data_IF_090676305418
#
_entry.id   IF_090676305418
#
_cell.length_a   1.000
_cell.length_b   1.000
_cell.length_c   1.000
_cell.angle_alpha   90.00
_cell.angle_beta   90.00
_cell.angle_gamma   90.00
#
_symmetry.space_group_name_H-M   'P 1'
#
loop_
_entity.id
_entity.type
_entity.pdbx_description
1 polymer ?
#
# COMPACT_ATOMS: atom_id res chain seq x y z
N UNK A 1 -8.11 11.62 -14.20
CA UNK A 1 -7.56 11.52 -15.77
C UNK A 1 -6.15 12.01 -15.41
N UNK A 2 -4.88 11.00 -16.11
CA UNK A 2 -3.59 11.94 -15.73
C UNK A 2 -3.13 12.28 -17.12
N UNK A 3 -2.49 13.38 -17.54
CA UNK A 3 -2.20 14.15 -18.35
C UNK A 3 -1.28 13.04 -19.46
N UNK A 4 -1.12 13.36 -20.69
CA UNK A 4 -1.02 13.06 -21.82
C UNK A 4 0.94 12.86 -21.20
N UNK A 5 1.23 14.01 -21.03
CA UNK A 5 2.79 14.33 -20.56
C UNK A 5 3.01 13.14 -19.19
N UNK A 6 1.94 13.40 -18.70
CA UNK A 6 2.17 12.27 -17.00
C UNK A 6 2.16 10.78 -17.61
N UNK A 7 1.78 10.45 -18.37
CA UNK A 7 2.05 9.09 -18.85
C UNK A 7 2.75 8.61 -19.73
N UNK A 8 3.42 9.42 -20.63
CA UNK A 8 4.75 9.31 -21.17
C UNK A 8 5.75 9.49 -19.91
N UNK A 9 5.99 10.02 -19.09
CA UNK A 9 7.15 10.19 -18.22
C UNK A 9 6.17 8.45 -17.50
N UNK A 10 5.39 8.30 -16.82
CA UNK A 10 5.61 7.34 -16.03
C UNK A 10 5.88 5.74 -16.83
N UNK A 11 5.50 5.66 -18.15
CA UNK A 11 5.62 4.52 -18.99
C UNK A 11 7.34 4.55 -19.46
N UNK A 12 8.52 5.65 -19.39
CA UNK A 12 9.58 6.33 -19.11
C UNK A 12 10.37 5.39 -17.90
N UNK A 13 9.61 5.88 -16.65
CA UNK A 13 10.56 5.22 -16.14
C UNK A 13 9.94 3.98 -15.06
N UNK A 14 9.01 3.61 -16.19
CA UNK A 14 8.50 2.02 -15.90
C UNK A 14 9.58 0.99 -17.04
N UNK A 15 10.01 1.60 -18.33
CA UNK A 15 10.33 0.99 -19.70
C UNK A 15 12.42 1.27 -18.76
N UNK A 16 12.51 1.94 -18.28
CA UNK A 16 14.01 1.89 -17.29
C UNK A 16 13.67 0.95 -16.29
N UNK A 17 13.06 0.57 -15.38
CA UNK A 17 13.54 0.10 -14.73
C UNK A 17 12.57 -1.31 -14.81
N UNK A 18 12.14 -2.19 -15.43
CA UNK A 18 11.15 -3.07 -15.69
C UNK A 18 11.34 -3.70 -17.45
N UNK A 19 11.57 -3.01 -17.85
CA UNK A 19 11.82 -3.36 -19.67
C UNK A 19 10.52 -2.76 -20.15
N UNK A 20 10.20 -3.13 -21.71
CA UNK A 20 9.15 -2.28 -22.57
C UNK A 20 7.79 -3.01 -22.33
N UNK A 21 7.99 -4.25 -22.01
CA UNK A 21 6.91 -5.48 -22.15
C UNK A 21 5.99 -4.54 -20.81
N UNK A 22 6.84 -4.25 -19.55
CA UNK A 22 6.54 -4.09 -18.09
C UNK A 22 5.68 -2.64 -18.87
N UNK A 23 6.15 -1.37 -19.55
CA UNK A 23 6.27 -0.51 -19.80
C UNK A 23 4.96 0.20 -20.76
N UNK A 24 4.61 -1.18 -21.68
CA UNK A 24 3.62 -1.42 -22.58
C UNK A 24 2.39 -1.19 -21.97
N UNK A 25 2.34 -2.18 -20.95
CA UNK A 25 0.86 -3.12 -19.68
C UNK A 25 0.72 -1.79 -19.06
N UNK A 26 2.00 -0.72 -18.73
CA UNK A 26 1.98 -0.06 -17.41
C UNK A 26 1.06 1.55 -18.55
N UNK A 27 1.39 1.91 -19.83
CA UNK A 27 1.12 2.97 -20.78
C UNK A 27 -0.77 1.94 -21.10
N UNK A 28 -0.66 1.15 -21.22
CA UNK A 28 -2.19 0.70 -21.63
C UNK A 28 -3.42 1.16 -20.32
N UNK A 29 -2.80 0.55 -19.45
CA UNK A 29 -3.85 0.89 -18.31
C UNK A 29 -4.06 2.55 -18.10
N UNK A 30 -2.56 2.54 -17.63
CA UNK A 30 -2.51 4.43 -17.65
C UNK A 30 -3.57 5.52 -18.95
N UNK A 31 -3.63 4.77 -20.09
CA UNK A 31 -4.43 5.38 -20.96
C UNK A 31 -5.71 4.98 -20.92
N UNK A 32 -6.20 3.45 -20.45
CA UNK A 32 -7.44 3.13 -20.71
C UNK A 32 -8.41 3.38 -19.43
N UNK A 33 -7.52 2.95 -18.35
CA UNK A 33 -8.53 2.97 -17.23
C UNK A 33 -8.06 1.75 -16.06
N UNK A 34 -9.57 1.07 -15.87
CA UNK A 34 -9.28 -0.18 -15.14
C UNK A 34 -9.65 -1.38 -16.59
N UNK A 35 -8.99 -2.62 -16.32
CA UNK A 35 -8.74 -3.05 -17.80
C UNK A 35 -8.95 -4.54 -16.85
N UNK A 36 -9.55 -5.68 -17.99
CA UNK A 36 -9.19 -7.36 -17.18
C UNK A 36 -8.22 -7.52 -18.00
N UNK A 37 -7.73 -8.94 -17.95
CA UNK A 37 -6.40 -9.64 -18.48
C UNK A 37 -6.68 -9.53 -19.77
N UNK A 38 -8.18 -9.83 -20.13
CA UNK A 38 -8.27 -10.14 -21.21
C UNK A 38 -8.07 -8.58 -22.34
N UNK A 39 -8.31 -7.65 -22.05
CA UNK A 39 -8.49 -6.64 -22.38
C UNK A 39 -7.09 -5.79 -22.17
N UNK A 40 -6.06 -6.39 -21.77
CA UNK A 40 -5.07 -6.11 -21.97
C UNK A 40 -3.87 -6.39 -23.17
N UNK A 41 -4.33 -8.52 -22.88
CA UNK A 41 -3.89 -8.92 -24.01
C UNK A 41 -4.71 -8.12 -25.46
N UNK A 42 -5.51 -8.06 -25.45
CA UNK A 42 -5.88 -7.28 -27.02
C UNK A 42 -5.46 -6.04 -27.40
N UNK A 43 -5.19 -5.23 -26.01
CA UNK A 43 -5.11 -3.64 -26.33
C UNK A 43 -3.11 -3.90 -26.26
N UNK A 44 -2.25 -4.61 -26.22
CA UNK A 44 -1.24 -4.59 -25.52
C UNK A 44 -0.34 -5.63 -26.67
N UNK A 45 -1.19 -6.24 -27.63
CA UNK A 45 -1.14 -7.64 -28.37
C UNK A 45 0.16 -8.34 -27.90
N UNK A 46 0.23 -8.74 -26.43
CA UNK A 46 1.30 -9.22 -26.09
C UNK A 46 0.88 -10.74 -26.43
N UNK A 47 1.32 -11.68 -25.51
CA UNK A 47 1.14 -12.97 -25.41
C UNK A 47 0.52 -13.15 -23.82
N UNK A 48 -0.37 -13.94 -23.71
CA UNK A 48 -0.79 -13.85 -22.37
C UNK A 48 -0.03 -14.07 -21.11
N UNK A 49 0.89 -15.08 -20.99
CA UNK A 49 2.35 -15.13 -20.16
C UNK A 49 2.91 -13.82 -19.99
N UNK A 50 3.25 -13.78 -21.29
CA UNK A 50 4.05 -11.88 -20.84
C UNK A 50 3.16 -10.87 -20.03
N UNK A 51 1.89 -10.70 -20.23
CA UNK A 51 0.96 -10.35 -19.60
C UNK A 51 0.91 -10.17 -18.46
N UNK A 52 0.54 -11.49 -18.18
CA UNK A 52 1.10 -12.34 -16.08
C UNK A 52 2.00 -12.00 -15.99
N UNK A 53 3.00 -12.13 -16.66
CA UNK A 53 4.88 -11.95 -15.88
C UNK A 53 5.27 -10.27 -15.75
N UNK A 54 4.13 -9.38 -16.27
CA UNK A 54 4.09 -7.93 -16.74
C UNK A 54 3.71 -7.55 -15.37
N UNK A 55 2.02 -7.90 -15.09
CA UNK A 55 1.16 -7.63 -14.44
C UNK A 55 1.83 -7.84 -12.50
N UNK A 56 2.55 -9.29 -12.58
CA UNK A 56 3.05 -9.93 -11.44
C UNK A 56 4.37 -8.88 -10.74
N UNK A 57 5.14 -8.07 -11.69
CA UNK A 57 6.42 -7.27 -11.55
C UNK A 57 5.64 -6.11 -10.79
N UNK A 58 4.62 -5.76 -11.87
CA UNK A 58 4.10 -4.33 -11.70
C UNK A 58 2.97 -4.34 -10.34
N UNK A 59 2.60 -5.18 -9.97
CA UNK A 59 1.88 -5.05 -8.64
C UNK A 59 3.06 -5.53 -7.32
N UNK A 60 3.84 -6.42 -7.55
CA UNK A 60 5.10 -6.28 -6.89
C UNK A 60 5.75 -5.02 -6.50
N UNK A 61 5.95 -4.54 -6.96
CA UNK A 61 6.33 -3.01 -7.64
C UNK A 61 5.77 -1.63 -7.01
N UNK A 62 4.55 -2.29 -6.37
CA UNK A 62 3.42 -1.28 -6.08
C UNK A 62 2.80 -0.34 -6.81
N UNK A 63 2.93 -0.47 -8.96
CA UNK A 63 2.21 0.41 -9.56
C UNK A 63 1.22 0.01 -10.30
N UNK A 64 0.56 -1.36 -9.90
CA UNK A 64 -1.05 -1.69 -10.38
C UNK A 64 -1.69 -2.71 -9.06
N UNK A 65 -2.18 -2.14 -8.94
CA UNK A 65 -3.57 -2.36 -7.59
C UNK A 65 -4.61 -3.70 -8.95
N UNK A 66 -5.11 -4.46 -8.43
CA UNK A 66 -5.75 -5.67 -8.66
C UNK A 66 -6.95 -5.90 -8.01
N UNK A 67 -8.08 -5.82 -8.55
CA UNK A 67 -9.73 -5.79 -7.67
C UNK A 67 -10.46 -6.52 -8.57
N UNK A 68 -11.52 -7.29 -7.78
CA UNK A 68 -12.24 -8.40 -8.28
C UNK A 68 -14.11 -7.22 -8.60
N UNK A 69 -14.57 -7.39 -9.07
CA UNK A 69 -16.28 -7.07 -9.20
C UNK A 69 -16.61 -8.05 -9.40
N UNK A 70 -18.03 -7.93 -9.49
CA UNK A 70 -19.44 -8.14 -9.69
C UNK A 70 -19.93 -7.85 -10.70
N UNK A 71 -19.64 -8.67 -12.30
CA UNK A 71 -20.20 -8.32 -13.12
C UNK A 71 -21.76 -8.98 -13.40
N UNK A 72 -22.50 -8.05 -13.55
CA UNK A 72 -24.30 -8.54 -13.48
C UNK A 72 -23.90 -9.01 -15.67
N UNK A 73 -24.16 -10.17 -15.75
CA UNK A 73 -24.52 -11.12 -17.12
C UNK A 73 -25.61 -10.87 -17.18
N UNK A 74 -26.26 -10.12 -18.39
CA UNK A 74 -27.64 -9.82 -19.06
C UNK A 74 -28.35 -11.41 -19.28
N UNK A 75 -29.13 -11.75 -18.73
CA UNK A 75 -30.20 -13.03 -19.22
C UNK A 75 -29.88 -14.18 -18.13
N UNK A 76 -30.37 -13.78 -17.04
CA UNK A 76 -30.30 -15.06 -15.89
C UNK A 76 -29.19 -15.85 -15.59
N UNK A 77 -28.00 -15.58 -16.15
CA UNK A 77 -26.73 -16.34 -16.00
C UNK A 77 -26.20 -15.75 -14.48
N UNK A 78 -25.60 -16.31 -13.97
CA UNK A 78 -24.85 -16.35 -12.62
C UNK A 78 -23.84 -15.37 -12.26
N UNK A 79 -23.64 -14.04 -11.52
CA UNK A 79 -23.20 -13.23 -11.69
C UNK A 79 -21.80 -13.56 -11.72
N UNK A 80 -20.85 -13.15 -12.36
CA UNK A 80 -19.74 -13.34 -12.82
C UNK A 80 -18.68 -12.48 -11.49
N UNK A 81 -17.62 -13.50 -10.87
CA UNK A 81 -16.98 -12.19 -10.33
C UNK A 81 -15.46 -12.01 -11.93
N UNK A 82 -15.16 -10.90 -11.82
CA UNK A 82 -14.19 -10.80 -12.56
C UNK A 82 -13.10 -9.82 -12.13
N UNK A 83 -11.78 -9.42 -12.50
CA UNK A 83 -10.49 -9.23 -11.75
C UNK A 83 -10.19 -7.76 -12.95
N UNK A 84 -10.06 -6.69 -12.44
CA UNK A 84 -9.61 -6.00 -12.87
C UNK A 84 -8.10 -4.88 -12.43
N UNK A 85 -7.55 -4.62 -13.32
CA UNK A 85 -6.07 -3.38 -12.93
C UNK A 85 -6.08 -2.75 -12.92
N UNK A 86 -5.78 -2.05 -12.18
CA UNK A 86 -5.41 -0.27 -12.28
C UNK A 86 -4.08 0.03 -12.08
N UNK A 87 -3.58 1.11 -12.95
CA UNK A 87 -2.20 1.66 -12.53
C UNK A 87 -2.34 2.96 -11.34
N UNK A 88 -1.20 2.36 -10.69
CA UNK A 88 -0.92 3.71 -9.41
C UNK A 88 -0.28 4.68 -10.41
N UNK A 89 -0.70 5.89 -10.89
CA UNK A 89 0.31 7.03 -11.26
C UNK A 89 1.02 7.14 -9.89
N UNK A 90 -0.02 8.00 -8.96
CA UNK A 90 1.15 8.22 -7.83
C UNK A 90 2.67 7.80 -7.27
N UNK A 91 2.66 6.26 -7.46
CA UNK A 91 3.32 5.27 -7.04
C UNK A 91 4.60 5.56 -8.15
N UNK A 92 4.18 5.16 -9.38
CA UNK A 92 5.10 4.97 -10.43
C UNK A 92 5.82 6.41 -10.40
N UNK A 93 5.39 7.63 -10.66
CA UNK A 93 5.62 8.84 -10.11
C UNK A 93 6.77 9.12 -8.90
N UNK A 94 6.48 8.68 -7.69
CA UNK A 94 7.70 8.48 -6.79
C UNK A 94 9.27 7.61 -6.75
N UNK A 95 9.12 7.28 -7.93
CA UNK A 95 10.64 6.38 -8.41
C UNK A 95 11.31 7.23 -8.09
N UNK A 96 10.79 8.57 -9.17
CA UNK A 96 11.89 9.86 -9.54
C UNK A 96 12.39 10.31 -8.00
N UNK A 97 11.59 10.38 -6.92
CA UNK A 97 11.68 10.71 -5.45
C UNK A 97 12.64 10.05 -4.37
N UNK A 98 12.70 8.35 -4.68
CA UNK A 98 13.60 7.60 -3.66
C UNK A 98 14.85 8.68 -3.33
N UNK A 99 15.67 9.07 -4.59
CA UNK A 99 16.50 9.80 -3.51
C UNK A 99 16.64 11.11 -2.65
N UNK A 100 15.51 11.11 -2.55
CA UNK A 100 15.17 12.42 -1.36
C UNK A 100 14.31 11.67 0.19
N UNK A 101 13.28 10.39 -0.22
CA UNK A 101 13.22 9.59 0.35
C UNK A 101 14.32 8.99 1.45
N UNK A 102 14.67 8.79 0.74
CA UNK A 102 16.49 7.65 1.45
C UNK A 102 17.00 8.88 2.24
N UNK A 103 17.20 9.87 1.76
CA UNK A 103 17.61 10.92 2.53
C UNK A 103 17.06 11.65 3.44
N UNK A 104 15.50 11.99 3.58
CA UNK A 104 14.50 12.02 5.25
C UNK A 104 15.14 10.64 6.21
N UNK A 105 15.19 9.19 5.62
CA UNK A 105 15.21 8.35 6.76
C UNK A 105 16.57 8.32 7.07
N UNK A 106 17.62 8.32 6.25
CA UNK A 106 19.41 8.61 6.72
C UNK A 106 19.50 9.63 7.65
N UNK A 107 18.42 11.14 7.87
CA UNK A 107 18.36 12.22 8.52
C UNK A 107 18.12 12.19 9.66
N UNK A 108 16.70 10.70 9.72
CA UNK A 108 15.77 10.66 10.84
C UNK A 108 16.25 10.08 11.39
N UNK A 109 16.82 8.57 11.19
CA UNK A 109 16.67 6.95 11.57
C UNK A 109 18.05 6.64 11.52
N UNK A 110 18.82 6.90 11.03
CA UNK A 110 20.04 6.60 10.24
C UNK A 110 20.59 5.61 9.46
N UNK A 111 21.71 4.70 9.71
CA UNK A 111 22.12 4.09 8.04
C UNK A 111 21.74 2.56 8.21
N UNK A 112 21.26 2.27 9.49
CA UNK A 112 20.44 0.83 9.50
C UNK A 112 19.16 0.95 8.94
N UNK A 113 18.30 1.69 9.43
CA UNK A 113 16.84 1.68 9.10
C UNK A 113 16.77 2.51 7.65
N UNK A 114 18.03 3.10 7.10
CA UNK A 114 17.82 3.35 5.30
C UNK A 114 18.67 1.94 4.33
N UNK A 115 19.03 0.97 4.76
CA UNK A 115 19.58 -0.40 4.50
C UNK A 115 18.63 -1.23 4.08
N UNK A 116 17.70 -1.62 5.20
CA UNK A 116 16.30 -1.94 5.11
C UNK A 116 15.03 -0.92 4.02
N UNK A 117 15.50 0.20 4.36
CA UNK A 117 14.36 0.76 3.64
C UNK A 117 14.39 0.59 2.09
N UNK A 118 15.99 1.30 1.56
CA UNK A 118 16.05 0.93 0.18
C UNK A 118 16.24 -0.28 -0.12
N UNK A 119 16.52 -1.58 0.56
CA UNK A 119 15.77 -2.90 0.12
C UNK A 119 14.36 -2.98 -0.37
N UNK A 120 13.58 -2.13 0.54
CA UNK A 120 11.94 -2.19 0.05
C UNK A 120 11.82 -1.14 -0.96
N UNK A 121 12.66 -0.23 -1.31
CA UNK A 121 12.20 0.58 -2.54
C UNK A 121 12.85 0.19 -3.80
N UNK A 122 13.35 -0.82 -3.66
CA UNK A 122 14.47 -1.35 -4.95
C UNK A 122 13.61 -3.08 -4.97
N UNK A 123 13.02 -3.45 -4.33
CA UNK A 123 12.13 -4.94 -4.38
C UNK A 123 10.61 -4.86 -4.54
N UNK A 124 10.28 -3.65 -3.80
CA UNK A 124 9.36 -3.21 -3.87
C UNK A 124 8.24 -4.04 -2.19
N UNK A 125 7.55 -5.37 -2.39
CA UNK A 125 6.72 -5.81 -1.40
C UNK A 125 7.99 -6.89 -0.53
N UNK A 126 8.13 -7.21 0.22
CA UNK A 126 9.25 -7.78 0.80
C UNK A 126 8.47 -8.45 2.12
N UNK A 127 8.14 -9.91 2.95
CA UNK A 127 8.28 -10.20 4.32
C UNK A 127 9.16 -9.60 4.88
N UNK A 128 8.79 -9.65 6.13
CA UNK A 128 10.27 -9.19 7.05
C UNK A 128 10.94 -10.61 7.34
N UNK A 129 10.87 -11.99 7.02
CA UNK A 129 11.87 -12.98 6.52
C UNK A 129 12.85 -12.39 5.45
N UNK A 130 12.20 -12.17 4.48
CA UNK A 130 12.98 -11.77 3.26
C UNK A 130 13.63 -10.36 3.62
N UNK A 131 13.08 -9.40 4.51
CA UNK A 131 13.79 -8.34 5.11
C UNK A 131 15.14 -8.55 5.51
N UNK A 132 14.91 -9.94 6.92
CA UNK A 132 15.88 -10.10 7.48
C UNK A 132 16.85 -10.80 6.87
N UNK A 133 16.87 -12.03 5.79
CA UNK A 133 17.91 -12.94 5.12
C UNK A 133 18.55 -11.57 4.54
N UNK A 134 18.17 -10.58 3.98
CA UNK A 134 18.99 -9.70 2.95
C UNK A 134 19.80 -8.92 3.92
N UNK A 135 19.58 -8.30 4.93
CA UNK A 135 19.88 -7.49 5.71
C UNK A 135 21.72 -8.90 6.34
N UNK A 136 20.84 -9.80 6.30
CA UNK A 136 22.25 -11.55 6.72
C UNK A 136 23.28 -11.45 6.25
N UNK A 137 23.02 -11.01 4.57
CA UNK A 137 23.76 -11.34 3.35
C UNK A 137 24.56 -9.47 2.84
N UNK A 138 24.45 -9.09 4.43
CA UNK A 138 25.21 -7.69 3.81
C UNK A 138 26.64 -7.80 4.55
N UNK A 139 27.93 -7.88 4.22
CA UNK A 139 29.21 -7.65 5.14
C UNK A 139 29.19 -7.47 6.32
N UNK A 140 28.44 -6.67 6.69
CA UNK A 140 27.68 -5.91 7.98
C UNK A 140 26.89 -6.79 8.75
N UNK A 141 27.18 -8.25 9.06
CA UNK A 141 26.54 -8.93 9.39
C UNK A 141 25.40 -8.38 10.69
N UNK A 142 24.65 -7.71 10.64
CA UNK A 142 23.49 -7.03 12.05
C UNK A 142 23.01 -8.15 12.25
N UNK A 143 22.93 -8.17 13.56
CA UNK A 143 22.38 -9.06 14.50
C UNK A 143 20.99 -9.25 14.08
N UNK A 144 20.11 -10.13 14.46
CA UNK A 144 18.13 -9.99 13.66
C UNK A 144 17.23 -9.47 14.58
N UNK A 145 18.06 -9.77 15.79
CA UNK A 145 17.23 -8.64 16.79
C UNK A 145 17.53 -6.76 16.08
N UNK A 146 18.88 -6.24 15.54
CA UNK A 146 18.71 -4.97 15.39
C UNK A 146 17.94 -5.03 14.65
N UNK A 147 18.04 -5.84 13.34
CA UNK A 147 16.98 -5.52 12.23
C UNK A 147 15.63 -5.28 12.38
N UNK A 148 15.34 -6.56 13.20
CA UNK A 148 14.39 -6.50 13.72
C UNK A 148 13.60 -4.81 14.64
N UNK A 149 14.79 -4.60 15.43
CA UNK A 149 14.40 -2.57 15.39
C UNK A 149 14.57 -2.08 14.85
N UNK A 150 15.17 -2.14 14.31
CA UNK A 150 15.65 -0.79 13.20
C UNK A 150 14.17 -1.13 12.28
N UNK A 151 13.79 -2.76 11.71
CA UNK A 151 12.30 -2.54 11.47
C UNK A 151 10.95 -1.72 12.29
N UNK A 152 11.12 -1.90 13.45
CA UNK A 152 10.17 -1.55 14.45
C UNK A 152 10.16 0.28 14.40
N UNK A 153 11.64 0.99 14.58
CA UNK A 153 11.77 1.95 14.14
C UNK A 153 10.93 2.73 12.92
N UNK A 154 10.97 2.12 11.51
CA UNK A 154 10.93 2.47 10.33
C UNK A 154 8.85 2.28 10.71
N UNK A 155 8.36 1.49 11.00
CA UNK A 155 7.15 1.13 11.29
C UNK A 155 6.58 2.54 12.44
N UNK A 156 6.97 2.65 13.49
CA UNK A 156 6.73 3.38 14.54
C UNK A 156 6.68 5.00 13.75
N UNK A 157 7.70 5.27 12.53
CA UNK A 157 8.28 6.68 12.22
C UNK A 157 6.51 6.50 10.59
N UNK A 158 6.03 5.50 10.63
CA UNK A 158 5.26 5.47 9.31
C UNK A 158 5.55 5.41 8.62
N UNK A 159 6.93 5.46 7.72
CA UNK A 159 7.67 4.93 6.71
C UNK A 159 7.64 3.76 5.90
N UNK A 160 6.93 3.06 6.34
CA UNK A 160 6.85 1.17 5.85
C UNK A 160 5.72 0.87 6.70
N UNK A 161 4.68 0.53 5.87
CA UNK A 161 3.07 -0.06 5.87
C UNK A 161 2.94 -1.50 5.56
N UNK A 162 1.92 -2.52 5.97
CA UNK A 162 1.14 -3.42 5.70
C UNK A 162 1.10 -3.63 4.16
N UNK A 163 1.17 -3.90 3.64
CA UNK A 163 0.89 -3.99 1.69
C UNK A 163 -0.65 -4.03 1.97
N UNK A 164 -1.27 -3.01 0.68
CA UNK A 164 -2.77 -3.28 0.61
C UNK A 164 -3.25 -4.77 0.43
N UNK A 165 -4.40 -5.34 0.39
CA UNK A 165 -4.82 -6.59 -0.11
C UNK A 165 -4.49 -6.85 -1.53
N UNK A 166 -4.14 -7.76 -1.89
CA UNK A 166 -3.86 -7.88 -3.27
C UNK A 166 -4.97 -7.81 -4.42
N UNK A 167 -6.09 -8.00 -3.89
CA UNK A 167 -7.30 -8.47 -4.79
C UNK A 167 -8.72 -8.20 -3.87
N UNK A 168 -8.87 -7.44 -3.56
CA UNK A 168 -10.32 -6.67 -2.63
C UNK A 168 -11.01 -7.05 -3.51
N UNK A 169 -12.18 -7.69 -2.90
CA UNK A 169 -13.43 -7.95 -3.89
C UNK A 169 -14.34 -6.53 -3.22
N UNK A 170 -14.80 -6.00 -4.51
CA UNK A 170 -15.84 -4.81 -4.40
C UNK A 170 -17.26 -5.24 -4.85
N UNK A 171 -18.08 -5.31 -3.74
CA UNK A 171 -19.66 -5.52 -3.89
C UNK A 171 -19.98 -4.29 -4.50
N UNK A 172 -21.37 -4.73 -5.53
CA UNK A 172 -21.94 -3.64 -6.00
C UNK A 172 -22.57 -2.67 -5.31
N UNK A 173 -22.70 -1.30 -5.88
CA UNK A 173 -22.79 -0.27 -5.00
C UNK A 173 -24.71 -0.69 -4.90
N UNK A 174 -24.82 -0.52 -3.00
CA UNK A 174 -26.57 -0.75 -3.02
C UNK A 174 -27.48 0.77 -3.99
N UNK A 175 -28.23 0.34 -4.44
CA UNK A 175 -28.62 1.40 -5.15
C UNK A 175 -30.01 1.73 -4.10
N UNK A 176 -29.84 3.18 -3.56
CA UNK A 176 -30.95 3.47 -2.62
C UNK A 176 -32.18 3.36 -3.23
N UNK A 177 -33.14 2.44 -3.09
CA UNK A 177 -34.34 2.35 -3.46
C UNK A 177 -34.63 3.67 -2.78
N UNK A 178 -35.97 3.67 -3.76
CA UNK A 178 -36.47 5.54 -3.18
C UNK A 178 -37.57 5.08 -1.80
N UNK A 179 -37.65 4.28 -1.41
CA UNK A 179 -38.85 3.97 -0.63
C UNK A 179 -38.53 4.07 0.71
N UNK A 180 -37.95 4.53 1.39
CA UNK A 180 -37.15 5.21 2.85
C UNK A 180 -37.36 6.94 2.92
N UNK A 181 -37.16 7.63 2.38
CA UNK A 181 -37.26 9.19 1.99
C UNK A 181 -38.76 9.42 2.98
N UNK A 182 -39.27 9.32 4.53
CA UNK A 182 -39.61 10.20 5.01
C UNK A 182 -39.37 9.99 6.56
N UNK A 183 -38.27 11.44 6.80
CA UNK A 183 -37.86 11.78 8.14
C UNK A 183 -36.44 12.40 7.91
N UNK A 184 -36.86 13.92 8.19
CA UNK A 184 -35.88 14.80 8.67
C UNK A 184 -34.75 15.14 8.15
N UNK A 185 -34.37 16.25 7.41
CA UNK A 185 -34.08 17.30 6.70
C UNK A 185 -32.33 17.53 7.77
N UNK A 186 -31.33 16.77 7.50
CA UNK A 186 -30.02 17.13 7.88
C UNK A 186 -29.60 17.52 6.59
N UNK A 187 -28.56 18.16 6.20
CA UNK A 187 -28.09 18.13 4.94
C UNK A 187 -26.49 17.64 5.38
N UNK A 188 -26.76 16.64 4.52
CA UNK A 188 -25.30 16.04 4.72
C UNK A 188 -25.11 16.46 3.06
N UNK A 189 -23.75 17.17 3.29
CA UNK A 189 -22.98 17.60 2.15
C UNK A 189 -22.90 15.94 0.96
N UNK A 190 -23.46 16.29 -0.09
CA UNK A 190 -23.51 14.90 -1.08
C UNK A 190 -21.98 14.81 -1.51
N UNK A 191 -21.41 14.21 -0.58
CA UNK A 191 -19.96 13.69 -1.37
C UNK A 191 -20.11 13.02 -2.37
N UNK A 192 -19.42 13.33 -3.35
CA UNK A 192 -19.69 13.20 -4.91
C UNK A 192 -19.29 11.38 -4.82
N UNK A 193 -20.10 10.33 -5.83
CA UNK A 193 -19.84 9.28 -5.99
C UNK A 193 -18.85 8.74 -6.03
N UNK A 194 -17.83 8.01 -5.31
CA UNK A 194 -16.64 7.74 -5.15
C UNK A 194 -16.88 6.61 -6.29
N UNK A 195 -15.16 7.24 -6.99
CA UNK A 195 -15.22 6.49 -8.56
C UNK A 195 -15.05 4.91 -7.84
N UNK A 196 -14.95 4.17 -9.34
CA UNK A 196 -14.98 2.33 -8.59
C UNK A 196 -13.07 2.72 -8.25
N UNK A 197 -12.25 3.23 -8.51
CA UNK A 197 -10.83 2.97 -8.46
C UNK A 197 -10.49 3.65 -6.79
N UNK A 198 -11.44 4.56 -6.32
CA UNK A 198 -11.25 5.11 -4.62
C UNK A 198 -11.61 3.89 -3.97
N UNK A 199 -13.02 3.76 -4.64
CA UNK A 199 -13.33 2.14 -3.71
C UNK A 199 -12.20 1.16 -3.57
N UNK A 200 -11.77 0.41 -4.86
CA UNK A 200 -10.44 -0.63 -5.18
C UNK A 200 -9.75 -0.32 -4.00
N UNK A 201 -9.14 1.06 -4.12
CA UNK A 201 -8.00 1.32 -2.94
C UNK A 201 -8.37 1.33 -1.48
N UNK A 202 -9.64 1.97 -1.19
CA UNK A 202 -9.98 2.19 -0.04
C UNK A 202 -10.74 0.94 0.72
N UNK A 203 -11.00 -0.21 0.02
CA UNK A 203 -11.26 -1.84 0.27
C UNK A 203 -9.75 -2.51 0.84
N UNK A 204 -8.60 -2.31 -0.02
CA UNK A 204 -7.63 -2.55 -0.72
C UNK A 204 -6.66 -2.34 0.80
N UNK A 205 -6.89 -0.85 1.57
CA UNK A 205 -6.22 -0.88 2.55
C UNK A 205 -6.31 -1.47 3.49
N UNK A 206 -5.36 -1.68 4.42
CA UNK A 206 -5.29 -2.77 5.81
C UNK A 206 -6.11 -1.14 6.50
N UNK A 207 -6.75 -2.13 7.45
CA UNK A 207 -7.45 -0.80 8.73
C UNK A 207 -6.53 -0.27 9.31
N UNK A 208 -6.67 1.13 9.80
CA UNK A 208 -5.31 1.89 10.28
C UNK A 208 -4.68 0.65 11.86
N UNK A 209 -5.51 0.46 12.43
CA UNK A 209 -5.20 -0.03 13.77
C UNK A 209 -4.39 -1.17 13.37
N UNK A 210 -4.27 -2.14 12.20
CA UNK A 210 -3.34 -3.32 11.97
C UNK A 210 -2.11 -2.09 10.63
N UNK A 211 -2.32 -1.35 10.17
CA UNK A 211 -1.30 -0.99 8.91
C UNK A 211 0.04 -0.94 9.47
N UNK A 212 0.47 -0.68 10.41
CA UNK A 212 1.72 -0.19 11.16
C UNK A 212 1.89 -1.25 12.11
N UNK A 213 1.39 -2.18 12.57
CA UNK A 213 0.96 -2.53 13.68
C UNK A 213 1.98 -4.02 13.31
N UNK A 214 3.46 -4.62 13.96
CA UNK A 214 3.81 -5.67 13.71
C UNK A 214 3.71 -6.47 14.64
N UNK A 215 3.38 -8.15 14.16
CA UNK A 215 2.49 -9.01 15.55
C UNK A 215 4.06 -9.59 15.86
N UNK A 216 3.34 -9.80 17.39
CA UNK A 216 4.54 -10.25 18.26
C UNK A 216 5.08 -11.58 18.35
N UNK A 217 4.05 -12.66 17.69
CA UNK A 217 4.34 -13.81 17.23
C UNK A 217 5.80 -14.12 15.78
N UNK A 218 5.77 -12.38 15.35
CA UNK A 218 6.65 -12.35 14.64
C UNK A 218 8.07 -12.14 15.17
N UNK A 219 8.30 -11.88 16.13
CA UNK A 219 9.11 -11.38 16.93
C UNK A 219 9.82 -12.16 17.29
N UNK A 220 9.05 -13.44 17.99
CA UNK A 220 9.07 -14.70 18.76
C UNK A 220 9.66 -16.12 17.60
N UNK A 221 10.60 -15.69 16.58
CA UNK A 221 10.41 -16.69 15.07
C UNK A 221 10.79 -17.95 15.91
N UNK A 222 9.99 -19.16 15.65
CA UNK A 222 9.86 -20.25 14.92
C UNK A 222 11.43 -21.25 16.39
N UNK A 223 11.35 -21.42 17.25
CA UNK A 223 11.89 -22.21 18.09
C UNK A 223 11.34 -22.81 18.28
N UNK A 224 11.42 -24.26 18.11
CA UNK A 224 11.34 -25.48 18.70
C UNK A 224 11.83 -25.58 20.13
N UNK A 225 11.48 -24.86 21.71
CA UNK A 225 11.85 -25.21 22.55
C UNK A 225 10.56 -25.43 23.99
N UNK A 226 10.39 -26.59 23.98
CA UNK A 226 9.57 -27.32 24.43
C UNK A 226 9.39 -26.08 26.00
N UNK A 227 8.35 -26.23 26.34
CA UNK A 227 7.75 -25.97 27.80
C UNK A 227 8.27 -25.49 28.69
N UNK A 228 7.34 -24.70 29.23
CA UNK A 228 6.76 -24.02 30.91
C UNK A 228 6.05 -23.14 30.31
N UNK A 229 4.81 -23.59 31.25
CA UNK A 229 3.58 -22.54 31.16
C UNK A 229 3.34 -21.36 31.81
N UNK A 230 3.13 -20.14 31.40
CA UNK A 230 2.76 -19.20 32.38
C UNK A 230 1.08 -18.64 31.74
N UNK A 231 0.55 -19.11 32.93
CA UNK A 231 -0.69 -18.38 33.08
C UNK A 231 -0.73 -17.36 33.35
N UNK A 232 -2.28 -16.51 32.21
CA UNK A 232 -2.71 -15.25 32.66
C UNK A 232 -2.66 -14.54 31.62
N UNK A 233 -2.84 -14.93 30.19
CA UNK A 233 -3.30 -13.68 29.34
C UNK A 233 -4.50 -14.59 28.11
N UNK A 234 -5.32 -15.68 28.97
CA UNK A 234 -6.12 -16.58 27.63
C UNK A 234 -7.43 -15.62 27.81
N UNK A 235 -7.72 -14.48 28.58
CA UNK A 235 -9.24 -13.84 28.05
C UNK A 235 -9.63 -13.17 27.57
N UNK A 236 -8.48 -12.58 26.47
CA UNK A 236 -8.77 -11.55 25.50
C UNK A 236 -8.22 -12.29 24.17
N UNK A 237 -7.87 -12.90 23.58
CA UNK A 237 -7.51 -13.80 22.71
C UNK A 237 -9.16 -14.48 22.43
N UNK A 238 -10.01 -14.78 22.82
CA UNK A 238 -11.15 -15.55 22.66
C UNK A 238 -12.26 -14.70 22.27
N UNK A 239 -12.34 -13.52 21.64
CA UNK A 239 -13.36 -12.46 21.41
C UNK A 239 -12.77 -12.30 19.49
N UNK A 240 -11.66 -12.17 19.15
CA UNK A 240 -10.84 -11.93 17.72
C UNK A 240 -11.07 -12.99 17.31
N UNK A 241 -11.18 -14.41 17.66
CA UNK A 241 -11.59 -15.31 16.61
C UNK A 241 -12.68 -15.62 16.37
N UNK A 242 -13.48 -15.05 16.51
CA UNK A 242 -15.22 -15.05 16.47
C UNK A 242 -15.25 -14.64 14.88
N UNK A 243 -14.67 -13.62 14.82
CA UNK A 243 -15.21 -12.34 14.16
C UNK A 243 -14.22 -12.63 12.93
N UNK A 244 -13.35 -12.66 13.23
CA UNK A 244 -12.65 -12.98 11.03
C UNK A 244 -12.69 -14.75 10.46
N UNK A 245 -13.79 -15.45 10.87
CA UNK A 245 -13.80 -17.04 10.70
C UNK A 245 -14.80 -16.70 9.21
N UNK A 246 -15.38 -15.57 8.65
CA UNK A 246 -16.68 -15.91 7.44
C UNK A 246 -16.25 -14.48 6.65
N UNK A 247 -15.19 -14.66 5.58
CA UNK A 247 -15.43 -14.09 4.59
C UNK A 247 -13.70 -14.43 3.43
N UNK A 248 -13.04 -15.08 3.95
CA UNK A 248 -11.39 -16.17 3.41
C UNK A 248 -11.60 -16.98 3.23
N UNK A 249 -12.61 -17.86 2.25
CA UNK A 249 -12.35 -19.09 1.55
C UNK A 249 -12.07 -18.95 0.17
N UNK A 250 -10.71 -19.05 0.17
CA UNK A 250 -10.12 -19.96 -1.15
C UNK A 250 -8.69 -19.58 -1.39
N UNK A 251 -7.95 -20.84 -1.07
CA UNK A 251 -6.60 -21.34 -1.63
C UNK A 251 -5.40 -21.45 -0.47
N UNK A 252 -5.12 -22.79 -0.13
CA UNK A 252 -4.09 -23.03 0.64
C UNK A 252 -3.85 -22.58 2.02
N UNK A 253 -4.04 -23.54 2.81
CA UNK A 253 -3.71 -23.53 4.16
C UNK A 253 -2.44 -22.73 4.87
N UNK A 254 -1.06 -21.83 4.42
CA UNK A 254 -0.55 -21.54 5.21
C UNK A 254 -0.85 -19.77 5.42
N UNK A 255 -0.56 -19.47 7.02
CA UNK A 255 -0.70 -18.38 7.18
C UNK A 255 0.05 -17.39 6.41
N UNK A 256 -1.05 -16.96 5.99
CA UNK A 256 -0.81 -15.61 4.44
C UNK A 256 0.37 -14.56 4.99
N UNK A 257 1.77 -14.65 4.53
CA UNK A 257 2.81 -14.19 5.14
C UNK A 257 2.88 -12.51 5.37
N UNK A 258 2.87 -12.18 5.78
CA UNK A 258 2.30 -10.28 6.26
C UNK A 258 3.93 -9.54 4.91
N UNK A 259 3.64 -9.18 3.94
CA UNK A 259 4.12 -8.11 3.27
C UNK A 259 3.91 -6.67 3.36
N UNK A 260 5.39 -6.19 3.42
CA UNK A 260 5.53 -4.99 3.80
C UNK A 260 6.28 -4.32 2.41
N UNK A 261 5.32 -2.45 2.66
CA UNK A 261 6.02 -1.60 1.41
C UNK A 261 6.40 -0.47 2.36
N UNK A 262 6.64 0.25 1.33
CA UNK A 262 7.11 2.01 1.77
C UNK A 262 6.02 2.73 1.86
N UNK A 263 5.58 3.32 2.87
CA UNK A 263 4.76 4.42 2.87
C UNK A 263 4.58 5.56 2.20
N UNK A 264 4.85 5.74 0.88
CA UNK A 264 4.79 7.16 -0.12
C UNK A 264 4.16 8.25 0.56
N UNK A 265 3.02 8.15 0.85
CA UNK A 265 2.32 9.12 1.28
C UNK A 265 2.29 10.06 2.28
N UNK A 266 3.38 9.41 3.23
CA UNK A 266 4.07 10.04 4.77
C UNK A 266 5.14 10.80 4.35
N UNK A 267 5.61 10.23 2.88
CA UNK A 267 6.94 11.06 2.67
C UNK A 267 6.36 12.31 2.21
N UNK A 268 5.17 12.37 1.38
CA UNK A 268 5.07 13.33 0.50
C UNK A 268 4.28 14.83 1.61
N UNK A 269 3.69 13.89 2.40
CA UNK A 269 3.31 14.76 4.06
C UNK A 269 4.38 15.76 4.31
N UNK A 270 5.55 15.29 4.57
CA UNK A 270 6.72 15.35 5.66
C UNK A 270 7.19 16.52 3.89
N UNK A 271 7.88 16.51 3.15
CA UNK A 271 7.99 17.24 1.86
C UNK A 271 6.92 18.49 2.25
N UNK A 272 5.51 18.32 2.04
CA UNK A 272 4.51 19.25 1.52
C UNK A 272 4.95 20.13 3.40
N UNK A 273 5.28 19.45 4.86
CA UNK A 273 4.71 20.25 5.41
C UNK A 273 6.30 20.90 5.70
N UNK A 274 7.45 20.65 5.12
CA UNK A 274 8.57 21.48 4.95
C UNK A 274 8.71 22.11 3.96
N UNK A 275 7.83 22.41 2.93
CA UNK A 275 7.66 23.56 2.40
C UNK A 275 6.68 24.66 2.61
N UNK A 276 5.53 24.03 3.45
CA UNK A 276 4.88 25.19 4.55
C UNK A 276 5.71 25.95 5.42
N UNK A 277 6.53 25.38 6.00
CA UNK A 277 7.17 26.14 7.18
C UNK A 277 8.01 26.61 6.33
N UNK A 278 9.22 26.66 5.65
CA UNK A 278 9.90 27.35 4.40
C UNK A 278 9.34 28.69 3.92
N UNK A 279 8.06 28.56 3.52
CA UNK A 279 7.50 29.41 3.00
C UNK A 279 7.21 30.67 4.02
N UNK A 280 6.55 29.86 5.42
CA UNK A 280 6.42 31.16 6.77
C UNK A 280 7.47 31.74 7.03
N UNK A 281 8.42 30.90 7.04
CA UNK A 281 10.34 31.37 7.60
C UNK A 281 10.15 32.71 6.65
N UNK A 282 9.95 32.28 5.10
CA UNK A 282 10.34 33.62 4.07
C UNK A 282 9.79 34.70 4.89
N UNK A 283 8.00 34.48 4.79
CA UNK A 283 7.08 35.54 4.61
C UNK A 283 6.91 36.21 6.11
N UNK A 284 6.67 35.72 7.25
CA UNK A 284 6.68 36.16 8.31
C UNK A 284 7.72 36.05 9.27
N UNK A 285 8.25 35.08 9.59
CA UNK A 285 9.66 34.98 10.93
C UNK A 285 10.06 33.66 10.88
N UNK A 286 11.26 33.47 11.25
CA UNK A 286 11.24 32.41 11.43
C UNK A 286 10.69 31.90 13.00
N UNK A 287 10.44 32.43 13.77
CA UNK A 287 9.54 32.11 15.06
C UNK A 287 8.03 31.86 14.44
N UNK A 288 7.99 32.40 13.30
CA UNK A 288 6.47 31.57 13.11
C UNK A 288 6.39 30.38 12.68
N UNK A 289 7.90 30.28 11.82
CA UNK A 289 8.15 28.81 10.96
C UNK A 289 8.11 27.66 12.47
N UNK A 290 8.98 28.06 13.43
CA UNK A 290 9.13 27.18 14.35
C UNK A 290 7.58 26.79 14.97
N UNK A 291 6.84 28.16 15.17
CA UNK A 291 5.30 27.64 16.08
C UNK A 291 4.77 26.83 15.14
N UNK A 292 4.15 27.09 13.50
CA UNK A 292 4.00 26.27 12.45
C UNK A 292 4.88 24.57 12.51
N UNK A 293 5.75 24.21 12.54
CA UNK A 293 6.46 23.26 12.69
C UNK A 293 5.97 22.33 13.85
N UNK A 294 5.68 23.32 15.06
CA UNK A 294 5.12 22.51 15.96
C UNK A 294 3.58 22.07 15.98
N UNK A 295 3.31 22.69 15.48
CA UNK A 295 1.62 22.26 15.31
C UNK A 295 1.18 20.82 14.32
N UNK A 296 2.04 20.88 13.05
CA UNK A 296 2.08 20.11 12.02
C UNK A 296 2.53 18.87 12.77
N UNK A 297 3.71 18.62 13.64
CA UNK A 297 4.12 17.84 14.46
C UNK A 297 3.18 16.93 15.49
N UNK A 298 2.30 18.15 16.10
CA UNK A 298 1.08 17.60 17.05
C UNK A 298 -0.27 16.92 15.99
N UNK A 299 -0.41 17.69 15.13
CA UNK A 299 -1.75 17.22 14.11
C UNK A 299 -1.27 15.70 13.21
N UNK A 300 -0.11 15.23 13.44
CA UNK A 300 0.65 14.26 12.52
C UNK A 300 -0.57 12.91 12.95
N UNK A 301 -1.15 12.36 13.73
CA UNK A 301 -1.79 11.51 14.35
C UNK A 301 -3.11 11.65 13.71
N UNK A 302 -4.09 12.66 13.16
CA UNK A 302 -4.87 13.42 13.19
C UNK A 302 -4.83 13.84 11.62
N UNK A 303 -4.40 13.99 10.73
CA UNK A 303 -4.03 14.44 9.25
C UNK A 303 -4.11 12.95 8.20
N UNK A 304 -5.67 12.50 8.06
CA UNK A 304 -5.80 11.30 7.47
C UNK A 304 -6.67 11.80 6.44
#
# INVERSE_FOLDING_TARGET
MVSLYGIKLAAYLISSSYGDFCSKVCECLLSRGTLTLAQIIRFTELSRENVINCLRVLIHQNCVQAFSIQQEVAFGEAPKIVTQYMALFDNTIHKMRFPKFMQIVSEELGKDCLGIFEGLLQHGRLSLNQIIDRNMQTPNNSDVHAVRESFSRLLNARFVERCPAPEPFLAPPEEETPAKKRGTKSAKIAEAPKTIEQRALATASPMESIRFLMEIDTLRGTSEEKGMESHDIATLEEKWKQDFSDAELSSSGKKKEILWRVNFEEFVRRLRHKACIEYVRIRLSDQAGIVLSAILELTKSSED
#
